data_IF_536060830350
#
_entry.id   IF_536060830350
#
_cell.length_a   1.000
_cell.length_b   1.000
_cell.length_c   1.000
_cell.angle_alpha   90.00
_cell.angle_beta   90.00
_cell.angle_gamma   90.00
#
_symmetry.space_group_name_H-M   'P 1'
#
loop_
_entity.id
_entity.type
_entity.pdbx_description
1 polymer ?
#
# COMPACT_ATOMS: atom_id res chain seq x y z
N UNK A 1 -24.97 -13.80 -4.81
CA UNK A 1 -24.54 -13.12 -4.48
C UNK A 1 -23.73 -12.82 -3.74
N UNK A 2 -23.89 -12.96 -3.91
CA UNK A 2 -23.59 -12.44 -3.09
C UNK A 2 -22.46 -12.58 -2.62
N UNK A 3 -22.21 -12.06 -2.71
CA UNK A 3 -20.99 -11.68 -2.42
C UNK A 3 -21.10 -10.77 -2.12
N UNK A 4 -21.03 -10.98 -2.31
CA UNK A 4 -20.00 -9.79 -2.30
C UNK A 4 -20.16 -9.21 -1.95
N UNK A 5 -19.84 -9.09 -1.41
CA UNK A 5 -19.41 -8.26 -0.25
C UNK A 5 -18.34 -8.40 -0.28
N UNK A 6 -17.82 -8.65 0.04
CA UNK A 6 -17.22 -8.77 0.36
C UNK A 6 -16.20 -8.42 0.38
N UNK A 7 -15.83 -8.20 0.30
CA UNK A 7 -15.28 -7.52 0.39
C UNK A 7 -14.24 -6.92 0.54
N UNK A 8 -13.96 -7.96 -0.02
CA UNK A 8 -12.70 -7.39 0.06
C UNK A 8 -12.22 -6.36 0.61
N UNK A 9 -12.71 -5.46 1.03
CA UNK A 9 -12.05 -4.95 2.05
C UNK A 9 -11.82 -4.89 3.02
N UNK A 10 -11.97 -6.03 3.59
CA UNK A 10 -11.26 -5.95 4.78
C UNK A 10 -10.37 -6.48 4.88
N UNK A 11 -9.40 -7.37 3.84
CA UNK A 11 -8.11 -7.93 3.71
C UNK A 11 -7.70 -7.55 2.17
N UNK A 12 -6.72 -7.71 2.73
CA UNK A 12 -5.63 -6.99 1.22
C UNK A 12 -5.05 -8.80 0.52
N UNK A 13 -5.35 -8.93 -0.67
CA UNK A 13 -4.99 -9.70 -1.23
C UNK A 13 -3.07 -10.17 -1.03
N UNK A 14 -3.07 -11.62 -1.28
CA UNK A 14 -1.92 -11.90 -0.83
C UNK A 14 -0.34 -10.90 -2.11
N UNK A 15 -0.94 -10.73 -3.35
CA UNK A 15 -0.03 -10.27 -3.70
C UNK A 15 0.08 -8.69 -3.97
N UNK A 16 -0.45 -8.09 -2.87
CA UNK A 16 0.08 -6.66 -2.19
C UNK A 16 1.35 -6.74 -1.04
N UNK A 17 1.49 -8.25 -1.30
CA UNK A 17 2.28 -8.23 0.16
C UNK A 17 4.11 -7.93 -0.64
N UNK A 18 5.08 -7.79 0.18
CA UNK A 18 6.73 -7.55 -0.21
C UNK A 18 6.77 -6.19 -0.91
N UNK A 19 6.43 -6.86 -2.97
CA UNK A 19 6.89 -5.21 -2.97
C UNK A 19 6.64 -4.03 -3.22
N UNK A 20 4.50 -4.27 -3.03
CA UNK A 20 3.55 -3.25 -2.91
C UNK A 20 3.74 -2.19 -1.72
N UNK A 21 3.99 -3.63 -0.12
CA UNK A 21 3.86 -3.12 0.67
C UNK A 21 5.71 -1.74 0.64
N UNK A 22 6.28 -2.57 0.04
CA UNK A 22 7.38 -1.84 0.11
C UNK A 22 7.46 -0.13 -0.44
N UNK A 23 6.44 -0.08 -1.56
CA UNK A 23 6.03 1.11 -1.93
C UNK A 23 4.84 1.99 -1.55
N UNK A 24 4.11 1.23 -0.58
CA UNK A 24 3.69 2.20 0.43
C UNK A 24 4.32 2.51 1.43
N UNK A 25 5.40 1.70 2.17
CA UNK A 25 5.80 2.32 3.11
C UNK A 25 6.88 4.08 2.33
N UNK A 26 7.92 3.45 1.32
CA UNK A 26 8.32 4.09 1.05
C UNK A 26 7.42 5.71 0.38
N UNK A 27 6.11 5.22 0.73
CA UNK A 27 5.54 6.73 0.62
C UNK A 27 5.02 7.31 1.74
N UNK A 28 4.61 6.31 2.32
CA UNK A 28 4.44 6.86 3.66
C UNK A 28 5.83 7.56 4.15
N UNK A 29 6.78 7.24 4.10
CA UNK A 29 8.07 7.81 4.85
C UNK A 29 7.84 9.43 4.89
N UNK A 30 6.90 9.77 3.81
CA UNK A 30 6.85 11.38 3.27
C UNK A 30 5.81 12.07 3.98
N UNK A 31 4.92 11.09 4.62
CA UNK A 31 3.90 11.47 5.26
C UNK A 31 3.72 13.19 5.60
N UNK A 32 2.66 13.89 5.27
CA UNK A 32 2.56 15.33 5.66
C UNK A 32 3.09 16.21 4.63
N UNK A 33 3.86 15.70 3.82
CA UNK A 33 4.40 16.41 2.80
C UNK A 33 4.18 16.38 1.40
N UNK A 34 3.27 17.02 0.84
CA UNK A 34 1.84 16.48 -0.37
C UNK A 34 3.27 15.99 -1.19
N UNK A 35 4.29 17.18 -1.85
CA UNK A 35 4.82 17.59 -2.75
C UNK A 35 5.31 16.14 -2.91
N UNK A 36 5.82 15.83 -1.76
CA UNK A 36 6.73 14.56 -1.80
C UNK A 36 6.31 13.48 -2.37
N UNK A 37 4.56 13.39 -1.27
CA UNK A 37 4.41 12.18 -1.65
C UNK A 37 3.95 12.10 -2.64
N UNK A 38 3.53 12.90 -3.49
CA UNK A 38 2.77 13.14 -4.98
C UNK A 38 4.43 12.15 -5.85
N UNK A 39 5.25 12.84 -6.03
CA UNK A 39 6.74 12.70 -6.57
C UNK A 39 6.41 10.78 -6.28
N UNK A 40 6.64 11.14 -5.10
CA UNK A 40 7.39 9.27 -4.95
C UNK A 40 5.83 8.08 -5.51
N UNK A 41 4.76 8.43 -5.07
CA UNK A 41 3.95 7.99 -6.19
C UNK A 41 4.19 7.99 -7.76
N UNK A 42 4.32 9.19 -8.24
CA UNK A 42 4.72 8.96 -9.39
C UNK A 42 5.91 8.02 -9.98
N UNK A 43 7.24 8.53 -9.11
CA UNK A 43 7.95 6.91 -9.26
C UNK A 43 7.82 5.93 -9.44
N UNK A 44 6.95 5.23 -8.51
CA UNK A 44 6.55 4.32 -8.31
C UNK A 44 5.59 3.41 -9.37
N UNK A 45 4.37 4.57 -10.19
CA UNK A 45 3.89 3.95 -10.71
C UNK A 45 4.66 4.46 -12.15
N UNK A 46 5.53 4.95 -12.43
CA UNK A 46 6.57 4.96 -13.57
C UNK A 46 7.57 4.11 -13.82
N UNK A 47 7.73 3.50 -12.67
CA UNK A 47 8.12 2.37 -12.58
C UNK A 47 8.67 0.63 -13.25
N UNK A 48 7.42 0.76 -13.98
CA UNK A 48 7.08 -0.27 -14.20
C UNK A 48 6.59 -1.69 -13.93
N UNK A 49 6.95 -1.67 -12.38
CA UNK A 49 6.93 -2.72 -11.40
C UNK A 49 5.64 -3.47 -10.60
N UNK A 50 4.50 -2.12 -11.40
CA UNK A 50 3.24 -2.68 -10.68
C UNK A 50 2.17 -3.39 -11.35
N UNK A 51 1.25 -4.10 -10.97
CA UNK A 51 -0.11 -3.88 -12.12
C UNK A 51 -0.65 -2.56 -12.33
N UNK A 52 -1.94 -2.84 -12.95
CA UNK A 52 -2.74 -1.78 -12.91
C UNK A 52 -3.70 -1.60 -11.51
N UNK A 53 -3.98 -2.82 -10.96
CA UNK A 53 -4.36 -2.82 -9.86
C UNK A 53 -3.55 -2.21 -8.60
N UNK A 54 -2.06 -2.94 -8.59
CA UNK A 54 -1.64 -1.86 -7.83
C UNK A 54 -1.47 -0.70 -7.64
N UNK A 55 -1.59 -0.47 -9.06
CA UNK A 55 -0.98 1.45 -9.00
C UNK A 55 -2.68 1.80 -8.67
N UNK A 56 -3.90 1.32 -8.97
CA UNK A 56 -4.57 2.01 -8.29
C UNK A 56 -5.09 2.24 -7.27
N UNK A 57 -4.46 1.01 -6.34
CA UNK A 57 -4.11 0.79 -4.64
C UNK A 57 -3.25 2.19 -4.16
N UNK A 58 -2.12 2.70 -4.80
CA UNK A 58 -1.01 3.49 -4.70
C UNK A 58 -2.14 5.10 -4.98
N UNK A 59 -2.58 5.20 -5.99
CA UNK A 59 -3.28 6.34 -6.20
C UNK A 59 -4.55 6.36 -5.09
N UNK A 60 -5.20 5.56 -4.55
CA UNK A 60 -6.38 5.32 -3.11
C UNK A 60 -5.69 6.23 -2.21
N UNK A 61 -3.98 5.76 -2.20
CA UNK A 61 -3.56 6.17 -0.68
C UNK A 61 -3.35 7.95 -0.63
N UNK A 62 -3.13 8.03 -1.95
CA UNK A 62 -3.31 9.82 -1.80
C UNK A 62 -4.96 10.22 -2.12
N UNK A 63 -5.98 10.06 -2.48
CA UNK A 63 -7.39 10.45 -2.38
C UNK A 63 -8.37 10.05 -1.24
N UNK A 64 -7.77 8.81 -0.51
CA UNK A 64 -9.04 8.15 0.06
C UNK A 64 -8.64 8.14 1.09
N UNK A 65 -8.53 8.55 2.67
CA UNK A 65 -7.77 8.00 3.75
C UNK A 65 -8.04 6.63 4.04
N UNK A 66 -9.37 6.05 4.14
CA UNK A 66 -10.17 4.84 4.41
C UNK A 66 -8.69 3.68 3.91
N UNK A 67 -8.24 4.08 2.34
CA UNK A 67 -7.61 3.40 1.92
C UNK A 67 -6.59 2.99 2.78
N UNK A 68 -5.58 4.21 3.40
CA UNK A 68 -4.57 3.98 4.24
C UNK A 68 -5.05 3.23 5.45
N UNK A 69 -6.08 3.40 5.90
CA UNK A 69 -6.64 2.21 7.04
C UNK A 69 -6.71 1.01 7.00
N UNK A 70 -7.12 0.68 5.90
CA UNK A 70 -7.40 -0.78 5.53
C UNK A 70 -5.95 -1.46 5.56
N UNK A 71 -4.68 -0.50 4.72
CA UNK A 71 -3.69 -1.27 4.49
C UNK A 71 -2.67 -1.40 6.03
N UNK A 72 -2.82 -0.21 6.72
CA UNK A 72 -2.63 -0.24 8.41
C UNK A 72 -2.89 -1.44 8.94
N UNK A 73 -4.20 -1.27 9.10
CA UNK A 73 -4.73 -2.43 10.47
C UNK A 73 -4.65 -3.93 9.62
N UNK A 74 -4.24 -4.21 8.19
CA UNK A 74 -3.99 -5.55 7.71
C UNK A 74 -3.34 -5.87 8.64
N UNK A 75 -3.38 -7.46 8.55
CA UNK A 75 -2.21 -8.74 9.28
C UNK A 75 -0.79 -8.28 8.12
N UNK A 76 -1.22 -8.26 7.15
CA UNK A 76 0.09 -8.45 6.09
C UNK A 76 1.10 -7.20 6.16
N UNK A 77 0.13 -6.03 6.63
CA UNK A 77 0.94 -4.81 6.78
C UNK A 77 1.54 -5.06 8.28
N UNK A 78 1.41 -5.40 9.59
CA UNK A 78 1.96 -5.80 10.43
C UNK A 78 3.20 -7.14 9.94
N UNK A 79 3.07 -7.90 9.43
CA UNK A 79 3.87 -9.29 9.10
C UNK A 79 4.87 -8.61 8.21
N UNK A 80 4.80 -7.19 7.31
CA UNK A 80 6.15 -6.50 6.34
C UNK A 80 6.25 -5.68 7.59
N UNK A 81 6.03 -5.17 8.95
CA UNK A 81 6.99 -4.42 9.72
C UNK A 81 7.71 -5.31 10.59
N UNK A 82 7.01 -6.33 11.08
CA UNK A 82 7.93 -7.26 11.84
C UNK A 82 9.31 -7.95 11.37
N UNK A 83 8.77 -8.14 9.99
CA UNK A 83 9.95 -8.48 8.61
C UNK A 83 11.02 -7.49 8.68
N UNK A 84 10.30 -6.47 8.68
CA UNK A 84 11.62 -5.24 8.33
C UNK A 84 12.14 -4.87 9.78
N UNK A 85 11.92 -5.14 10.90
CA UNK A 85 12.36 -4.92 11.90
C UNK A 85 13.56 -5.99 11.82
N UNK A 86 13.02 -6.85 11.54
CA UNK A 86 13.94 -7.92 11.90
C UNK A 86 14.88 -8.24 11.05
N UNK A 87 14.80 -7.14 9.70
CA UNK A 87 16.12 -7.50 8.70
C UNK A 87 17.14 -6.43 9.21
N UNK A 88 16.67 -5.37 9.90
CA UNK A 88 17.22 -4.29 10.46
C UNK A 88 18.90 -4.31 10.96
N UNK A 89 18.56 -5.46 12.03
CA UNK A 89 19.70 -5.79 13.04
C UNK A 89 20.93 -6.20 11.66
#
# INVERSE_FOLDING_TARGET
MKQIKRTVDDRLPKWLHSRFLSAVDYIWQVKGNNEESIKRVEQVMNSGHFTDEEMSWIMLLLILPKANEMIKNSDEWREFQANKEASVH
#
